data_IF_690581989240
#
_entry.id   IF_690581989240
#
_cell.length_a   1.000
_cell.length_b   1.000
_cell.length_c   1.000
_cell.angle_alpha   90.00
_cell.angle_beta   90.00
_cell.angle_gamma   90.00
#
_symmetry.space_group_name_H-M   'P 1'
#
loop_
_entity.id
_entity.type
_entity.pdbx_description
1 polymer ?
#
# COMPACT_ATOMS: atom_id res chain seq x y z
N UNK A 1 -3.64 11.10 -26.20
CA UNK A 1 -3.24 9.74 -27.23
C UNK A 1 -2.77 9.09 -26.10
N UNK A 2 -2.59 7.82 -26.19
CA UNK A 2 -1.92 7.31 -24.94
C UNK A 2 -0.80 7.27 -24.79
N UNK A 3 -0.09 7.67 -25.66
CA UNK A 3 1.49 7.61 -26.11
C UNK A 3 1.75 9.02 -25.28
N UNK A 4 0.99 9.92 -24.89
CA UNK A 4 1.24 11.29 -24.39
C UNK A 4 1.39 10.70 -22.97
N UNK A 5 0.30 10.04 -22.36
CA UNK A 5 0.88 9.78 -20.83
C UNK A 5 1.71 8.88 -20.71
N UNK A 6 1.98 8.11 -21.84
CA UNK A 6 3.23 7.14 -21.77
C UNK A 6 4.68 8.05 -21.04
N UNK A 7 4.68 8.98 -22.11
CA UNK A 7 5.27 10.53 -22.16
C UNK A 7 6.06 10.88 -20.92
N UNK A 8 4.86 11.32 -20.32
CA UNK A 8 4.55 12.11 -18.93
C UNK A 8 5.02 11.00 -17.64
N UNK A 9 4.74 10.07 -17.96
CA UNK A 9 5.22 8.97 -17.02
C UNK A 9 6.84 8.82 -16.76
N UNK A 10 7.36 8.69 -18.42
CA UNK A 10 8.96 9.04 -18.35
C UNK A 10 9.25 9.85 -17.93
N UNK A 11 8.66 11.21 -18.05
CA UNK A 11 9.37 12.40 -17.64
C UNK A 11 9.09 12.15 -16.22
N UNK A 12 8.27 12.14 -15.48
CA UNK A 12 7.78 11.79 -14.38
C UNK A 12 8.90 10.97 -13.49
N UNK A 13 9.02 10.23 -13.78
CA UNK A 13 9.90 8.67 -13.44
C UNK A 13 11.84 9.68 -13.46
N UNK A 14 12.10 10.24 -14.49
CA UNK A 14 13.54 10.89 -15.02
C UNK A 14 13.20 12.23 -13.51
N UNK A 15 11.95 12.66 -13.55
CA UNK A 15 12.18 14.12 -12.04
C UNK A 15 12.28 13.29 -11.00
N UNK A 16 11.82 12.09 -10.93
CA UNK A 16 11.67 11.73 -9.64
C UNK A 16 13.36 11.00 -9.48
N UNK A 17 14.21 10.27 -10.34
CA UNK A 17 15.36 10.10 -10.19
C UNK A 17 16.33 11.17 -9.88
N UNK A 18 16.05 12.25 -10.88
CA UNK A 18 16.81 13.53 -10.49
C UNK A 18 16.53 13.89 -9.34
N UNK A 19 15.43 14.16 -8.20
CA UNK A 19 15.28 14.59 -7.23
C UNK A 19 15.83 13.71 -5.79
N UNK A 20 16.13 11.73 -6.48
CA UNK A 20 16.70 10.96 -5.32
C UNK A 20 18.09 11.50 -5.32
N UNK A 21 18.67 11.90 -6.31
CA UNK A 21 20.32 12.03 -6.66
C UNK A 21 20.24 13.68 -6.24
N UNK A 22 19.62 14.69 -6.02
CA UNK A 22 20.04 15.71 -5.29
C UNK A 22 19.72 15.48 -4.06
N UNK A 23 18.73 14.59 -3.41
CA UNK A 23 19.20 14.47 -1.99
C UNK A 23 20.06 14.06 -1.38
N UNK A 24 20.60 12.79 -2.40
CA UNK A 24 21.82 11.85 -1.78
C UNK A 24 22.69 12.49 -1.96
N UNK A 25 23.06 13.68 -3.13
CA UNK A 25 24.11 14.60 -2.65
C UNK A 25 24.13 15.51 -1.64
N UNK A 26 22.98 16.27 -1.29
CA UNK A 26 22.86 16.99 -0.54
C UNK A 26 23.39 16.38 1.31
N UNK A 27 22.99 14.81 0.87
CA UNK A 27 23.14 14.08 2.26
C UNK A 27 24.97 13.49 2.39
N UNK A 28 25.52 13.97 1.05
CA UNK A 28 26.98 13.10 1.05
C UNK A 28 27.97 14.82 1.74
N UNK A 29 27.28 15.77 1.06
CA UNK A 29 27.58 16.97 1.22
C UNK A 29 28.14 17.23 2.56
N UNK A 30 26.81 16.95 3.50
CA UNK A 30 27.17 17.06 4.74
C UNK A 30 28.14 15.98 5.80
N UNK A 31 27.72 14.65 4.98
CA UNK A 31 28.37 13.44 5.76
C UNK A 31 30.28 13.90 5.68
N UNK A 32 30.40 14.71 4.63
CA UNK A 32 31.66 15.03 3.98
C UNK A 32 32.23 15.96 5.22
N UNK A 33 31.24 16.86 5.50
CA UNK A 33 31.54 17.86 6.78
C UNK A 33 31.41 19.58 6.13
N UNK A 34 30.46 19.97 4.99
CA UNK A 34 30.99 20.77 3.82
C UNK A 34 29.59 21.52 4.18
N UNK A 35 28.48 21.18 4.90
CA UNK A 35 27.63 21.16 5.60
C UNK A 35 27.22 21.46 6.73
N UNK A 36 26.66 22.80 7.38
CA UNK A 36 26.16 22.76 9.03
C UNK A 36 24.82 22.02 9.13
N UNK A 37 24.16 21.28 9.97
CA UNK A 37 23.36 20.67 10.30
C UNK A 37 21.81 21.46 10.03
N UNK A 38 21.95 22.82 10.33
CA UNK A 38 20.60 23.52 10.45
C UNK A 38 20.02 23.61 8.76
N UNK A 39 21.48 23.87 7.54
CA UNK A 39 21.17 24.04 6.37
C UNK A 39 21.23 22.32 6.27
N UNK A 40 21.65 21.55 6.15
CA UNK A 40 21.32 19.68 5.59
C UNK A 40 19.34 19.63 5.89
N UNK A 41 19.30 19.94 7.32
CA UNK A 41 18.14 19.93 7.32
C UNK A 41 17.01 20.67 6.88
N UNK A 42 17.20 21.95 6.31
CA UNK A 42 16.41 22.45 6.00
C UNK A 42 16.42 22.22 4.26
N UNK A 43 17.71 21.74 3.63
CA UNK A 43 17.41 21.62 1.73
C UNK A 43 16.98 20.44 1.63
N UNK A 44 17.59 19.13 2.63
CA UNK A 44 17.48 17.62 2.68
C UNK A 44 16.03 17.28 2.88
N UNK A 45 14.92 17.96 4.20
CA UNK A 45 13.76 17.78 4.08
C UNK A 45 12.58 18.06 2.94
N UNK A 46 13.34 18.86 2.18
CA UNK A 46 12.39 19.61 1.05
C UNK A 46 12.23 18.78 -0.03
N UNK A 47 13.78 18.68 0.15
CA UNK A 47 14.34 17.53 -1.67
C UNK A 47 13.63 16.16 -1.41
N UNK A 48 13.67 15.55 -0.16
CA UNK A 48 13.70 14.00 0.03
C UNK A 48 12.01 13.67 0.27
N UNK A 49 11.56 14.72 0.79
CA UNK A 49 9.72 14.94 0.65
C UNK A 49 9.75 15.18 -1.11
N UNK A 50 10.07 16.10 -1.81
CA UNK A 50 9.54 16.38 -3.30
C UNK A 50 9.73 15.20 -4.00
N UNK A 51 10.90 14.28 -3.69
CA UNK A 51 11.15 12.58 -4.28
C UNK A 51 10.27 11.92 -3.93
N UNK A 52 9.60 11.95 -2.50
CA UNK A 52 8.72 11.16 -2.05
C UNK A 52 7.61 11.22 -3.42
N UNK A 53 7.42 12.25 -2.99
CA UNK A 53 5.83 12.56 -3.88
C UNK A 53 5.86 12.80 -5.23
N UNK A 54 6.98 13.00 -5.74
CA UNK A 54 6.96 11.92 -7.45
C UNK A 54 6.98 10.46 -7.27
N UNK A 55 7.96 10.06 -6.85
CA UNK A 55 7.44 8.19 -6.41
C UNK A 55 6.36 7.83 -6.45
N UNK A 56 5.33 8.02 -5.51
CA UNK A 56 4.33 8.03 -5.16
C UNK A 56 3.19 8.37 -6.34
N UNK A 57 3.43 9.70 -6.98
CA UNK A 57 2.56 9.70 -8.30
C UNK A 57 3.06 9.24 -9.58
N UNK A 58 4.41 8.40 -9.56
CA UNK A 58 4.63 7.71 -10.82
C UNK A 58 4.19 6.62 -10.43
N UNK A 59 4.25 5.73 -9.38
CA UNK A 59 3.42 4.34 -8.97
C UNK A 59 2.09 4.55 -9.15
N UNK A 60 1.28 5.78 -9.09
CA UNK A 60 -0.08 5.51 -8.91
C UNK A 60 -0.46 6.10 -10.39
N UNK A 61 0.27 6.76 -11.55
CA UNK A 61 0.11 7.07 -13.11
C UNK A 61 0.58 5.72 -13.67
N UNK A 62 1.34 5.03 -12.97
CA UNK A 62 1.90 3.92 -13.51
C UNK A 62 0.66 2.82 -13.31
N UNK A 63 0.00 2.74 -12.47
CA UNK A 63 -1.29 1.86 -11.72
C UNK A 63 -2.60 1.85 -13.21
N UNK A 64 -2.46 3.39 -13.02
CA UNK A 64 -4.09 4.28 -13.77
C UNK A 64 -3.78 3.82 -15.19
N UNK A 65 -2.64 3.33 -15.80
CA UNK A 65 -1.99 3.27 -17.08
C UNK A 65 -2.30 1.58 -17.04
N UNK A 66 -1.90 0.75 -16.54
CA UNK A 66 -2.35 -0.41 -16.30
C UNK A 66 -3.48 -1.07 -16.20
N UNK A 67 -4.23 -0.44 -15.26
CA UNK A 67 -5.25 -0.72 -15.33
C UNK A 67 -6.41 -0.28 -16.25
N UNK A 68 -6.38 0.21 -17.01
CA UNK A 68 -6.58 0.76 -18.07
C UNK A 68 -6.97 -1.28 -19.38
N UNK A 69 -6.15 -1.36 -19.13
CA UNK A 69 -5.79 -3.44 -19.80
C UNK A 69 -7.30 -3.61 -18.79
N UNK A 70 -8.09 -4.64 -19.87
CA UNK A 70 -9.60 -5.21 -19.37
C UNK A 70 -8.66 -5.93 -18.14
N UNK A 71 -8.99 -5.38 -16.62
CA UNK A 71 -8.75 -6.90 -15.50
C UNK A 71 -9.70 -8.09 -16.16
N UNK A 72 -9.13 -9.00 -16.26
CA UNK A 72 -10.26 -10.49 -16.25
C UNK A 72 -10.81 -9.96 -14.92
N UNK A 73 -12.40 -9.56 -14.69
CA UNK A 73 -12.95 -9.90 -13.91
C UNK A 73 -12.69 -11.58 -13.65
N UNK A 74 -12.32 -11.88 -12.52
CA UNK A 74 -12.58 -13.30 -12.22
C UNK A 74 -10.98 -14.19 -11.65
N UNK A 75 -11.54 -14.06 -9.92
CA UNK A 75 -11.16 -14.71 -9.22
C UNK A 75 -10.48 -13.99 -7.92
N UNK A 76 -11.01 -13.77 -6.86
CA UNK A 76 -10.63 -13.35 -5.50
C UNK A 76 -9.55 -15.00 -5.44
N UNK A 77 -8.01 -14.46 -5.06
CA UNK A 77 -7.84 -16.07 -4.57
C UNK A 77 -8.25 -16.81 -3.51
N UNK A 78 -8.39 -18.08 -4.38
CA UNK A 78 -9.51 -19.02 -3.58
C UNK A 78 -8.36 -19.73 -3.09
N UNK A 79 -8.40 -19.20 -1.23
CA UNK A 79 -8.19 -19.89 0.06
C UNK A 79 -8.27 -20.95 0.23
N UNK A 80 -8.05 -21.86 0.13
CA UNK A 80 -8.81 -23.92 0.40
C UNK A 80 -9.28 -22.57 2.13
N UNK A 81 -10.18 -23.51 2.39
CA UNK A 81 -10.80 -22.95 3.68
C UNK A 81 -9.97 -24.07 4.72
N UNK A 82 -9.69 -23.25 5.81
CA UNK A 82 -8.71 -24.34 6.83
C UNK A 82 -9.46 -25.71 7.26
N UNK A 83 -9.11 -26.79 7.23
CA UNK A 83 -9.80 -27.54 7.68
C UNK A 83 -10.86 -27.73 9.14
N UNK A 84 -11.86 -27.88 9.14
CA UNK A 84 -12.58 -28.18 10.66
C UNK A 84 -11.49 -28.72 11.83
N UNK A 85 -11.49 -27.63 12.87
CA UNK A 85 -10.87 -28.80 14.32
C UNK A 85 -11.71 -30.15 14.19
N UNK A 86 -10.69 -30.95 14.51
CA UNK A 86 -10.99 -32.20 15.17
C UNK A 86 -11.85 -32.24 16.70
N UNK A 87 -13.03 -31.63 16.87
CA UNK A 87 -13.81 -31.69 18.14
C UNK A 87 -14.38 -33.71 17.87
N UNK A 88 -13.74 -33.98 19.10
CA UNK A 88 -14.47 -35.73 19.27
C UNK A 88 -15.69 -35.22 18.97
N UNK A 89 -16.36 -35.80 18.32
CA UNK A 89 -17.77 -35.97 18.51
C UNK A 89 -18.33 -37.36 19.71
N UNK A 90 -19.33 -36.65 20.77
CA UNK A 90 -19.28 -37.32 21.84
C UNK A 90 -20.30 -38.09 21.57
N UNK A 91 -20.57 -39.66 21.64
CA UNK A 91 -21.50 -40.86 21.76
C UNK A 91 -23.12 -39.99 21.74
N UNK A 92 -23.36 -40.09 20.49
CA UNK A 92 -25.11 -40.50 20.39
C UNK A 92 -25.71 -41.32 21.58
N UNK A 93 -26.31 -40.50 22.43
CA UNK A 93 -27.62 -40.80 23.30
C UNK A 93 -27.53 -40.21 24.75
N UNK A 94 -27.05 -38.96 24.80
CA UNK A 94 -27.46 -38.57 25.97
C UNK A 94 -28.20 -36.94 26.10
N UNK A 95 -29.64 -36.47 27.03
CA UNK A 95 -29.92 -35.14 26.67
C UNK A 95 -28.86 -33.68 26.64
N UNK A 96 -28.94 -33.39 25.83
CA UNK A 96 -27.89 -32.05 25.49
C UNK A 96 -28.17 -30.84 27.04
N UNK A 97 -27.33 -30.23 26.84
CA UNK A 97 -27.42 -29.09 27.73
C UNK A 97 -28.11 -28.00 26.90
N UNK A 98 -28.72 -27.51 27.92
CA UNK A 98 -29.01 -26.25 26.42
C UNK A 98 -28.06 -24.91 26.91
N UNK A 99 -27.24 -24.78 25.06
CA UNK A 99 -26.52 -23.87 24.89
C UNK A 99 -26.94 -22.57 25.35
N UNK A 100 -26.44 -21.38 25.96
CA UNK A 100 -26.38 -20.52 26.64
C UNK A 100 -26.88 -19.50 25.12
N UNK A 101 -28.09 -19.23 24.78
CA UNK A 101 -28.39 -18.28 23.22
C UNK A 101 -28.01 -17.11 23.80
N UNK A 102 -26.88 -16.79 23.97
CA UNK A 102 -26.52 -15.03 24.52
C UNK A 102 -26.81 -14.66 22.66
N UNK A 103 -28.27 -14.16 22.29
CA UNK A 103 -28.55 -13.34 21.53
C UNK A 103 -27.83 -11.51 21.78
N UNK A 104 -26.92 -11.61 21.32
CA UNK A 104 -26.78 -10.48 21.00
C UNK A 104 -27.51 -9.16 19.85
N UNK A 105 -28.35 -8.49 20.25
CA UNK A 105 -29.04 -7.80 19.01
C UNK A 105 -27.48 -6.94 18.52
N UNK A 106 -27.72 -7.01 17.36
CA UNK A 106 -26.85 -6.16 16.65
C UNK A 106 -27.73 -5.14 15.65
N UNK A 107 -27.73 -3.94 16.23
CA UNK A 107 -28.22 -2.31 15.76
C UNK A 107 -27.94 -2.50 14.00
N UNK A 108 -29.26 -2.50 13.49
CA UNK A 108 -29.22 -2.25 12.34
C UNK A 108 -28.61 -0.26 11.66
N UNK A 109 -27.73 -0.05 11.08
CA UNK A 109 -27.86 1.08 10.39
C UNK A 109 -29.20 1.83 10.13
N UNK A 110 -29.38 3.01 10.47
CA UNK A 110 -30.68 3.47 9.79
C UNK A 110 -30.23 4.39 8.40
N UNK A 111 -31.43 4.14 7.60
CA UNK A 111 -31.11 5.07 5.80
C UNK A 111 -32.00 6.30 6.25
#
# INVERSE_FOLDING_TARGET
>A
GQSSLETTLALLQTATAQAEEESEKVASSFLEGERTVESFLEEFIEVRKLAHLRRIKAEKMTELLTCRLPRPMGGAPSRPAPPAPAYPLPPVGGPMPPYPTTHYPMPMPFM
#
